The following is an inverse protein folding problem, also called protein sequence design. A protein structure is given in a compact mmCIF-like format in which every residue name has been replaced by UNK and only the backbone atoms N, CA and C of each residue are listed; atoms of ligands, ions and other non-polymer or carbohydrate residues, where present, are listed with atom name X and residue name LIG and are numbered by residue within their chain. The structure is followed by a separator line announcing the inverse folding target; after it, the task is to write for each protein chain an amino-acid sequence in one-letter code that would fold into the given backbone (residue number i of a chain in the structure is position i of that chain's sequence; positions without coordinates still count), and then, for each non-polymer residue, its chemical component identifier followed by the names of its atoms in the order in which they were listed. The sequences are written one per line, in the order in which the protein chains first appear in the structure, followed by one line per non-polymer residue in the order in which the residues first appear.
data_IF_443740596358
#
_entry.id   IF_443740596358
#
_cell.length_a   1.000
_cell.length_b   1.000
_cell.length_c   1.000
_cell.angle_alpha   90.00
_cell.angle_beta   90.00
_cell.angle_gamma   90.00
#
_symmetry.space_group_name_H-M   'P 1'
#
loop_
_entity.id
_entity.type
_entity.pdbx_description
1 polymer ?
#
# COMPACT_ATOMS: atom_id res chain seq x y z
N UNK A 1 37.15 -14.72 52.61
CA UNK A 1 36.45 -15.64 51.84
C UNK A 1 34.99 -15.97 51.73
N UNK A 2 34.42 -15.11 51.05
CA UNK A 2 32.90 -15.28 50.93
C UNK A 2 32.36 -16.52 50.61
N UNK A 3 31.83 -17.59 51.38
CA UNK A 3 31.33 -18.58 50.49
C UNK A 3 29.68 -18.17 50.50
N UNK A 4 29.46 -17.93 49.00
CA UNK A 4 28.00 -17.63 48.27
C UNK A 4 27.34 -19.48 48.66
N UNK A 5 26.21 -19.05 49.53
CA UNK A 5 25.42 -20.45 50.04
C UNK A 5 24.52 -20.92 48.78
N UNK A 6 24.31 -22.30 48.72
CA UNK A 6 23.66 -22.83 47.52
C UNK A 6 22.80 -22.67 47.02
N UNK A 7 21.43 -21.87 48.07
CA UNK A 7 20.33 -20.80 47.95
C UNK A 7 20.69 -19.68 46.93
N UNK A 8 21.93 -18.74 46.95
CA UNK A 8 22.21 -17.75 46.43
C UNK A 8 22.69 -18.35 45.22
N UNK A 9 23.34 -19.10 44.67
CA UNK A 9 23.85 -19.61 43.64
C UNK A 9 22.23 -19.86 42.99
N UNK A 10 21.25 -20.56 43.19
CA UNK A 10 20.41 -20.75 42.84
C UNK A 10 18.69 -19.30 42.65
N UNK A 11 19.22 -18.83 43.83
CA UNK A 11 18.78 -17.31 43.33
C UNK A 11 19.38 -16.75 42.18
N UNK A 12 20.52 -16.56 41.84
CA UNK A 12 20.99 -15.94 40.98
C UNK A 12 20.71 -16.62 39.77
N UNK A 13 20.70 -17.66 39.40
CA UNK A 13 20.73 -18.64 38.12
C UNK A 13 18.83 -18.38 37.73
N UNK A 14 18.24 -18.51 38.85
CA UNK A 14 16.66 -17.84 38.97
C UNK A 14 16.04 -16.98 38.02
N UNK A 15 16.91 -15.88 38.71
CA UNK A 15 17.31 -14.45 38.45
C UNK A 15 17.80 -14.09 36.65
N UNK A 16 18.87 -14.88 36.42
CA UNK A 16 19.54 -15.15 35.04
C UNK A 16 18.97 -15.31 33.92
N UNK A 17 17.83 -16.59 34.18
CA UNK A 17 16.71 -16.96 33.42
C UNK A 17 15.66 -16.67 33.45
N UNK A 18 15.19 -15.77 34.02
CA UNK A 18 13.77 -14.50 33.85
C UNK A 18 14.49 -13.75 33.30
N UNK A 19 15.35 -13.17 33.61
CA UNK A 19 15.97 -12.34 32.86
C UNK A 19 16.01 -12.14 31.36
N UNK A 20 16.86 -13.12 30.52
CA UNK A 20 16.66 -14.05 29.92
C UNK A 20 15.04 -14.30 28.85
N UNK A 21 14.71 -14.97 29.75
CA UNK A 21 13.06 -15.27 29.15
C UNK A 21 12.36 -13.80 28.86
N UNK A 22 12.92 -12.94 29.96
CA UNK A 22 12.24 -11.59 29.60
C UNK A 22 12.46 -10.86 28.46
N UNK A 23 13.87 -10.72 28.30
CA UNK A 23 14.75 -10.28 27.08
C UNK A 23 13.95 -11.24 25.35
N UNK A 24 13.54 -12.38 26.09
CA UNK A 24 12.83 -13.36 24.99
C UNK A 24 11.88 -12.18 24.50
N UNK A 25 10.98 -12.61 25.38
CA UNK A 25 9.76 -12.12 25.61
C UNK A 25 9.23 -10.63 24.63
N UNK A 26 10.24 -9.55 25.45
CA UNK A 26 10.59 -8.55 24.70
C UNK A 26 10.65 -8.27 23.42
N UNK A 27 11.55 -9.37 22.67
CA UNK A 27 11.69 -9.52 21.66
C UNK A 27 10.98 -9.93 19.98
N UNK A 28 10.30 -10.78 21.11
CA UNK A 28 9.22 -11.71 20.08
C UNK A 28 8.11 -10.68 20.19
N UNK A 29 8.12 -9.82 21.07
CA UNK A 29 6.44 -8.38 20.90
C UNK A 29 7.22 -7.59 20.63
N UNK A 30 8.41 -7.26 19.88
CA UNK A 30 8.59 -6.30 18.85
C UNK A 30 8.64 -6.91 17.50
N UNK A 31 8.14 -8.18 17.16
CA UNK A 31 7.98 -8.83 15.89
C UNK A 31 6.71 -8.59 15.42
N UNK A 32 6.80 -7.62 14.06
CA UNK A 32 5.62 -7.21 13.41
C UNK A 32 4.39 -6.59 13.79
N UNK A 33 4.89 -5.54 13.47
CA UNK A 33 3.73 -4.49 12.96
C UNK A 33 4.65 -4.33 11.43
N UNK A 34 4.39 -5.52 10.31
CA UNK A 34 4.13 -4.78 8.79
C UNK A 34 3.36 -4.43 8.31
N UNK A 35 3.32 -2.64 8.94
CA UNK A 35 2.22 -2.18 8.62
C UNK A 35 2.10 -1.51 7.05
N UNK A 36 1.40 -2.36 6.73
CA UNK A 36 0.41 -1.93 5.61
C UNK A 36 0.48 -0.47 5.57
N UNK A 37 0.13 0.31 4.65
CA UNK A 37 -0.39 1.83 4.19
C UNK A 37 -1.47 2.22 4.55
N UNK A 38 -1.31 2.56 5.69
CA UNK A 38 -2.58 3.46 6.59
C UNK A 38 -3.39 4.67 6.42
N UNK A 39 -4.80 4.27 6.07
CA UNK A 39 -5.68 5.10 5.55
C UNK A 39 -5.06 6.81 6.51
N UNK A 40 -5.42 7.81 5.55
CA UNK A 40 -5.31 8.79 6.32
C UNK A 40 -6.20 9.41 7.79
N UNK A 41 -5.61 9.76 8.92
CA UNK A 41 -6.30 9.55 10.12
C UNK A 41 -6.90 10.67 10.19
N UNK A 42 -7.12 11.71 9.23
CA UNK A 42 -7.47 12.96 9.32
C UNK A 42 -9.24 12.99 9.07
N UNK A 43 -9.48 13.66 9.03
CA UNK A 43 -11.38 13.87 8.21
C UNK A 43 -10.85 14.76 7.11
N UNK A 44 -11.85 13.65 5.77
CA UNK A 44 -11.73 14.25 4.56
C UNK A 44 -13.01 14.60 4.04
N UNK A 45 -12.91 15.19 3.14
CA UNK A 45 -14.17 15.75 2.41
C UNK A 45 -14.37 15.27 0.76
N UNK A 46 -15.27 14.55 0.10
CA UNK A 46 -15.62 14.46 -0.99
C UNK A 46 -16.92 15.31 -1.36
N UNK A 47 -17.09 15.76 -2.66
CA UNK A 47 -18.03 16.26 -3.20
C UNK A 47 -18.99 15.18 -4.18
N UNK A 48 -20.28 14.80 -3.67
CA UNK A 48 -20.97 13.89 -4.63
C UNK A 48 -21.28 14.62 -6.19
N UNK A 49 -21.81 13.45 -6.78
CA UNK A 49 -22.01 13.93 -7.87
C UNK A 49 -23.09 15.12 -7.88
N UNK A 50 -24.08 14.94 -6.98
CA UNK A 50 -25.56 16.21 -6.82
C UNK A 50 -24.73 17.53 -6.47
N UNK A 51 -23.75 17.77 -6.06
CA UNK A 51 -22.89 18.84 -5.67
C UNK A 51 -22.91 19.31 -4.29
N UNK A 52 -23.10 18.14 -3.61
CA UNK A 52 -23.33 17.86 -2.13
C UNK A 52 -21.72 17.26 -1.42
N UNK A 53 -21.69 18.04 0.00
CA UNK A 53 -20.46 17.18 0.39
C UNK A 53 -20.38 16.63 1.68
N UNK A 54 -20.13 15.03 1.01
CA UNK A 54 -19.48 14.21 2.53
C UNK A 54 -18.22 14.65 3.29
N UNK A 55 -18.48 14.74 4.51
CA UNK A 55 -17.42 14.59 5.37
C UNK A 55 -17.11 12.93 6.20
N UNK A 56 -16.00 12.60 5.89
CA UNK A 56 -15.64 11.51 6.23
C UNK A 56 -14.67 10.84 6.98
N UNK A 57 -14.30 9.87 7.50
CA UNK A 57 -12.86 9.19 8.29
C UNK A 57 -12.85 7.83 7.01
N UNK A 58 -11.81 7.73 6.72
CA UNK A 58 -11.29 6.59 5.94
C UNK A 58 -10.70 5.50 7.64
N UNK A 59 -10.48 4.71 7.36
CA UNK A 59 -9.79 3.67 8.33
C UNK A 59 -9.54 2.45 7.72
N UNK A 60 -8.17 1.97 8.46
CA UNK A 60 -7.58 0.30 8.01
C UNK A 60 -6.24 0.42 7.53
N UNK A 61 -6.55 -0.44 6.52
CA UNK A 61 -5.26 -0.59 5.26
C UNK A 61 -5.08 -1.44 4.09
N UNK A 62 -4.81 -1.54 3.48
CA UNK A 62 -4.77 -2.13 1.95
C UNK A 62 -4.91 -3.33 2.26
N UNK A 63 -4.99 -4.17 3.28
CA UNK A 63 -5.96 -5.74 3.72
C UNK A 63 -7.15 -5.32 3.66
N UNK A 64 -7.97 -4.15 4.39
CA UNK A 64 -9.07 -4.35 4.89
C UNK A 64 -9.10 -2.80 5.43
N UNK A 65 -10.38 -2.07 4.81
CA UNK A 65 -10.51 -0.57 4.90
C UNK A 65 -12.05 -0.50 5.13
N UNK A 66 -12.94 1.12 5.47
CA UNK A 66 -14.09 1.18 5.42
C UNK A 66 -14.10 2.39 6.35
N UNK A 67 -15.40 3.01 5.79
CA UNK A 67 -15.65 5.15 5.61
C UNK A 67 -16.47 5.02 7.21
N UNK A 68 -16.32 6.10 7.75
CA UNK A 68 -17.20 6.34 8.87
C UNK A 68 -17.58 7.60 8.39
N UNK A 69 -18.87 8.39 9.15
CA UNK A 69 -18.67 9.73 9.05
C UNK A 69 -17.98 10.34 10.16
N UNK A 70 -18.35 11.83 10.16
CA UNK A 70 -17.55 12.42 11.87
C UNK A 70 -17.89 11.41 13.40
N UNK A 71 -19.42 11.14 13.37
CA UNK A 71 -19.74 10.86 14.16
C UNK A 71 -19.54 9.21 14.62
N UNK A 72 -19.02 8.55 13.57
CA UNK A 72 -18.55 7.13 13.25
C UNK A 72 -19.43 6.09 13.20
N UNK A 73 -20.78 6.67 12.41
CA UNK A 73 -21.68 6.40 11.50
C UNK A 73 -20.92 5.52 10.15
N UNK A 74 -20.88 4.10 10.23
CA UNK A 74 -20.81 3.68 8.99
C UNK A 74 -21.63 4.06 7.67
N UNK A 75 -20.83 4.24 6.76
CA UNK A 75 -20.67 4.70 5.73
C UNK A 75 -19.91 3.37 4.21
N UNK A 76 -20.40 3.22 2.79
CA UNK A 76 -19.62 3.01 1.95
C UNK A 76 -19.88 3.98 0.84
N UNK A 77 -18.99 4.41 -0.28
CA UNK A 77 -18.91 4.83 -1.43
C UNK A 77 -19.25 3.72 -2.07
N UNK A 78 -20.53 3.76 -3.22
CA UNK A 78 -21.01 2.90 -4.40
C UNK A 78 -20.08 4.02 -5.89
N UNK A 79 -20.01 3.02 -6.51
CA UNK A 79 -20.12 3.51 -8.16
C UNK A 79 -20.25 4.33 -8.64
N UNK A 80 -21.65 5.18 -8.33
CA UNK A 80 -22.27 5.66 -8.78
C UNK A 80 -21.41 7.21 -8.04
N UNK A 81 -20.29 7.38 -7.28
CA UNK A 81 -19.94 8.40 -6.52
C UNK A 81 -21.05 9.03 -5.11
N UNK A 82 -21.90 8.21 -5.00
CA UNK A 82 -22.86 8.78 -4.42
C UNK A 82 -21.82 7.82 -2.74
N UNK A 83 -22.22 8.38 -1.13
CA UNK A 83 -22.11 7.91 -0.42
C UNK A 83 -23.62 7.16 0.32
N UNK A 84 -23.57 6.50 0.97
CA UNK A 84 -24.97 5.53 1.27
C UNK A 84 -24.48 4.58 2.92
N UNK A 85 -25.27 4.87 3.60
CA UNK A 85 -25.27 4.27 5.21
C UNK A 85 -24.90 2.67 4.98
N UNK A 86 -24.05 1.94 6.13
CA UNK A 86 -23.62 1.06 5.90
C UNK A 86 -23.62 0.21 6.70
N UNK A 87 -23.33 -1.33 6.86
CA UNK A 87 -23.53 -2.05 7.93
C UNK A 87 -22.08 -3.38 7.50
N UNK A 88 -21.82 -3.32 8.45
CA UNK A 88 -20.71 -4.76 8.53
C UNK A 88 -21.63 -6.16 8.26
N UNK A 89 -21.15 -7.46 7.76
CA UNK A 89 -21.95 -8.36 7.42
C UNK A 89 -20.50 -9.04 7.24
N UNK A 90 -21.19 -11.20 6.35
CA UNK A 90 -20.08 -11.74 6.34
C UNK A 90 -19.45 -11.60 4.61
N UNK A 91 -20.26 -10.76 4.50
CA UNK A 91 -19.32 -10.30 2.64
C UNK A 91 -18.93 -8.81 2.68
N UNK A 92 -18.21 -8.35 4.22
CA UNK A 92 -17.72 -6.82 4.04
C UNK A 92 -18.78 -6.23 4.23
N UNK A 93 -18.28 -4.78 3.72
CA UNK A 93 -19.05 -3.63 4.59
C UNK A 93 -20.06 -3.63 3.25
N UNK A 94 -21.14 -2.99 3.87
CA UNK A 94 -22.45 -3.58 2.52
C UNK A 94 -23.15 -2.11 2.95
N UNK A 95 -23.56 -1.52 1.51
CA UNK A 95 -24.78 -0.29 2.01
C UNK A 95 -26.11 -0.92 1.99
N UNK A 96 -26.75 0.41 2.22
CA UNK A 96 -28.48 -0.03 2.80
C UNK A 96 -28.98 0.75 1.66
N UNK A 97 -28.66 0.82 0.49
CA UNK A 97 -29.67 1.55 -0.59
C UNK A 97 -29.95 2.87 -0.10
N UNK A 98 -29.56 3.45 1.19
CA UNK A 98 -30.55 5.00 1.84
C UNK A 98 -28.84 6.26 1.90
N UNK A 99 -28.93 7.19 0.50
CA UNK A 99 -27.98 8.09 0.31
C UNK A 99 -27.64 8.47 1.89
N UNK A 100 -26.84 8.75 2.19
CA UNK A 100 -26.23 9.90 3.05
C UNK A 100 -26.61 11.33 2.79
N UNK A 101 -27.70 11.79 3.56
CA UNK A 101 -28.08 13.41 3.55
C UNK A 101 -29.88 13.20 3.27
N UNK A 102 -29.92 11.71 2.80
CA UNK A 102 -31.51 11.63 1.93
C UNK A 102 -32.29 11.61 3.74
N UNK A 103 -32.94 13.09 3.61
CA UNK A 103 -33.73 13.07 5.09
C UNK A 103 -35.17 12.57 4.81
N UNK A 104 -35.80 12.12 3.69
CA UNK A 104 -36.67 11.65 3.65
C UNK A 104 -37.02 10.11 4.01
N UNK A 105 -35.91 9.51 3.62
CA UNK A 105 -35.63 7.96 3.54
C UNK A 105 -35.01 7.25 4.96
N UNK A 106 -34.87 8.71 5.63
CA UNK A 106 -33.92 8.48 7.03
C UNK A 106 -34.41 7.88 8.16
N UNK A 107 -34.26 6.53 8.45
CA UNK A 107 -34.65 5.42 9.36
C UNK A 107 -33.04 5.79 10.39
N UNK A 108 -33.42 5.97 11.86
CA UNK A 108 -32.57 6.37 13.16
C UNK A 108 -32.13 4.54 12.80
N UNK A 109 -32.31 3.96 12.79
CA UNK A 109 -32.20 2.17 12.39
C UNK A 109 -31.30 2.05 11.44
N UNK A 110 -30.85 2.68 10.45
CA UNK A 110 -30.07 2.72 9.20
C UNK A 110 -28.40 3.18 9.57
N UNK A 111 -28.41 4.00 10.88
CA UNK A 111 -27.45 4.76 10.92
C UNK A 111 -26.49 3.20 12.08
N UNK A 112 -25.62 2.74 11.65
CA UNK A 112 -24.95 1.55 12.50
C UNK A 112 -23.67 2.08 12.56
N UNK A 113 -23.26 2.68 13.85
CA UNK A 113 -22.08 3.25 14.22
C UNK A 113 -20.73 1.65 13.89
N UNK A 114 -19.64 2.43 13.40
CA UNK A 114 -18.52 1.32 13.54
C UNK A 114 -18.26 0.38 15.01
N UNK A 115 -17.90 1.54 15.76
CA UNK A 115 -18.04 0.45 17.37
C UNK A 115 -19.08 -0.84 17.29
N UNK A 116 -20.13 0.03 16.93
CA UNK A 116 -20.95 -1.22 17.55
C UNK A 116 -21.25 -2.33 16.71
N UNK A 117 -20.56 -2.49 15.59
CA UNK A 117 -20.13 -3.64 14.57
C UNK A 117 -18.62 -3.84 14.58
N UNK A 118 -17.58 -3.24 16.27
CA UNK A 118 -15.91 -3.83 15.91
C UNK A 118 -15.93 -4.92 15.94
N UNK A 119 -16.95 -6.13 16.11
CA UNK A 119 -16.15 -7.75 16.09
C UNK A 119 -16.71 -8.18 15.27
N UNK A 120 -17.47 -7.56 14.33
CA UNK A 120 -17.96 -7.89 12.77
C UNK A 120 -16.71 -6.98 11.79
N UNK A 121 -16.13 -5.91 12.09
CA UNK A 121 -15.06 -5.54 11.14
C UNK A 121 -13.98 -6.05 11.58
N UNK A 122 -13.02 -6.17 12.63
CA UNK A 122 -11.93 -7.15 13.37
C UNK A 122 -12.14 -8.64 12.48
N UNK A 123 -13.47 -9.65 12.44
CA UNK A 123 -13.56 -10.63 11.93
C UNK A 123 -13.58 -10.28 10.36
N UNK A 124 -13.72 -9.07 9.68
CA UNK A 124 -13.68 -8.75 8.42
C UNK A 124 -12.34 -9.11 7.79
N UNK A 125 -11.33 -7.92 8.23
CA UNK A 125 -10.30 -7.32 8.30
C UNK A 125 -9.32 -9.16 9.00
N UNK A 126 -9.30 -9.64 9.37
CA UNK A 126 -9.05 -11.34 10.17
C UNK A 126 -8.82 -11.82 8.39
N UNK A 127 -9.75 -12.64 8.17
CA UNK A 127 -10.43 -13.11 6.79
C UNK A 127 -9.66 -12.62 5.84
N UNK A 128 -9.36 -11.07 5.57
CA UNK A 128 -9.07 -10.15 4.56
C UNK A 128 -7.16 -10.58 4.33
N UNK A 129 -6.71 -10.12 5.58
CA UNK A 129 -5.13 -10.20 6.14
C UNK A 129 -4.94 -12.24 5.93
N UNK A 130 -5.65 -13.31 6.19
CA UNK A 130 -5.46 -14.42 6.10
C UNK A 130 -5.44 -15.22 4.84
N UNK A 131 -6.70 -14.41 3.87
CA UNK A 131 -6.64 -14.60 2.35
C UNK A 131 -5.37 -13.79 1.66
N UNK A 132 -4.53 -12.43 1.74
CA UNK A 132 -3.83 -12.36 1.53
C UNK A 132 -2.45 -12.94 1.91
N UNK A 133 -2.31 -12.82 2.82
CA UNK A 133 -1.54 -14.24 3.09
C UNK A 133 -0.63 -15.57 2.78
N UNK A 134 -2.38 -15.97 2.45
CA UNK A 134 -2.47 -17.69 1.77
C UNK A 134 -1.92 -17.45 0.31
N UNK A 135 -2.33 -15.79 -0.39
CA UNK A 135 -2.08 -15.86 -1.82
C UNK A 135 -0.51 -15.34 -2.28
N UNK A 136 0.15 -15.03 -0.58
CA UNK A 136 1.75 -14.42 -0.77
C UNK A 136 2.69 -15.62 -1.05
N UNK A 137 3.26 -15.32 -2.04
CA UNK A 137 4.82 -16.84 -2.30
C UNK A 137 5.24 -16.43 -1.25
N UNK A 138 6.08 -17.62 -0.84
CA UNK A 138 6.41 -17.80 0.29
C UNK A 138 7.88 -17.34 -0.22
N UNK A 139 8.83 -16.09 0.24
CA UNK A 139 9.53 -15.54 -0.04
C UNK A 139 10.49 -16.39 0.23
N UNK A 140 11.43 -17.07 -0.76
CA UNK A 140 12.42 -17.87 -0.96
C UNK A 140 13.44 -16.89 -0.61
N UNK A 141 14.22 -17.15 0.68
CA UNK A 141 14.98 -16.50 1.49
C UNK A 141 16.60 -15.93 0.53
N UNK A 142 16.74 -15.12 -0.34
CA UNK A 142 17.40 -14.75 -1.44
C UNK A 142 17.64 -13.47 -0.75
N UNK A 143 18.68 -13.48 0.25
CA UNK A 143 18.81 -11.66 0.81
C UNK A 143 19.26 -10.85 -0.21
N UNK A 144 18.87 -10.26 -1.08
CA UNK A 144 19.39 -9.50 -2.66
C UNK A 144 19.53 -8.71 -2.04
N UNK A 145 20.76 -8.76 -1.74
CA UNK A 145 21.42 -6.87 -1.85
C UNK A 145 21.32 -6.06 -3.09
N UNK A 146 20.15 -5.91 -3.01
CA UNK A 146 19.52 -5.57 -4.91
C UNK A 146 20.90 -4.50 -4.98
N UNK A 147 21.52 -3.66 -5.67
CA UNK A 147 22.12 -2.80 -5.77
C UNK A 147 21.38 -1.47 -6.85
N UNK A 148 20.68 -2.25 -7.43
CA UNK A 148 19.79 -1.46 -8.61
C UNK A 148 17.87 -1.52 -8.17
N UNK A 149 17.21 -0.49 -7.72
CA UNK A 149 15.86 -0.40 -8.10
C UNK A 149 15.16 0.24 -9.11
N UNK A 150 13.90 -0.54 -9.71
CA UNK A 150 13.29 -0.28 -11.14
C UNK A 150 12.00 0.26 -10.65
N UNK A 151 11.90 2.07 -10.68
CA UNK A 151 10.75 2.48 -10.50
C UNK A 151 10.42 3.26 -11.93
N UNK A 152 9.02 3.04 -12.31
CA UNK A 152 8.26 2.99 -13.30
C UNK A 152 7.08 4.07 -13.24
N UNK A 153 6.90 5.68 -13.63
CA UNK A 153 6.02 6.53 -13.86
C UNK A 153 5.30 6.25 -14.72
N UNK A 154 3.90 5.80 -14.59
CA UNK A 154 2.52 5.74 -15.86
C UNK A 154 1.75 6.90 -15.31
N UNK A 155 0.81 7.61 -16.32
CA UNK A 155 -0.41 8.06 -16.65
C UNK A 155 -1.16 7.18 -17.21
N UNK A 156 -2.49 8.17 -16.89
CA UNK A 156 -3.28 7.81 -17.86
C UNK A 156 -3.99 8.72 -18.95
N UNK A 157 -4.93 8.03 -19.52
CA UNK A 157 -5.37 9.34 -20.48
C UNK A 157 -6.00 10.39 -20.18
N UNK A 158 -6.76 10.06 -18.79
CA UNK A 158 -7.34 10.94 -18.60
C UNK A 158 -6.82 11.82 -17.06
N UNK A 159 -5.33 11.04 -16.77
CA UNK A 159 -4.39 12.07 -15.55
C UNK A 159 -3.28 11.87 -15.79
N UNK A 160 -2.67 12.74 -15.20
CA UNK A 160 -1.46 13.33 -15.85
C UNK A 160 -0.54 13.43 -14.64
N UNK A 161 0.77 13.65 -14.65
CA UNK A 161 1.91 14.01 -13.62
C UNK A 161 1.50 15.15 -13.88
N UNK A 162 1.70 15.67 -12.08
CA UNK A 162 1.62 17.23 -11.57
C UNK A 162 3.40 18.17 -12.21
N UNK A 163 4.06 16.37 -11.41
CA UNK A 163 5.28 16.82 -10.86
C UNK A 163 6.47 16.11 -11.94
N UNK A 164 7.63 16.23 -12.06
CA UNK A 164 8.32 16.20 -13.39
C UNK A 164 9.00 14.80 -12.76
N UNK A 165 9.10 13.88 -13.70
CA UNK A 165 10.66 13.01 -13.30
C UNK A 165 11.64 13.26 -12.52
N UNK A 166 12.04 14.29 -12.51
CA UNK A 166 13.40 14.90 -12.05
C UNK A 166 12.79 14.58 -10.86
N UNK A 167 12.27 15.32 -10.36
CA UNK A 167 11.61 15.35 -8.59
C UNK A 167 11.18 14.14 -8.24
N UNK A 168 10.67 12.58 -8.71
CA UNK A 168 10.97 11.39 -8.27
C UNK A 168 11.95 10.77 -8.66
N UNK A 169 13.12 11.03 -9.06
CA UNK A 169 14.51 10.53 -9.34
C UNK A 169 15.35 11.54 -8.05
N UNK A 170 14.88 12.44 -7.94
CA UNK A 170 15.94 13.21 -6.43
C UNK A 170 14.85 13.04 -5.46
N UNK A 171 13.99 12.83 -5.15
CA UNK A 171 13.49 11.87 -4.09
C UNK A 171 13.79 10.43 -3.56
N UNK A 172 14.55 9.67 -4.55
CA UNK A 172 14.76 8.54 -4.61
C UNK A 172 16.37 8.54 -4.32
N UNK A 173 17.38 9.08 -5.07
CA UNK A 173 18.56 8.97 -4.94
C UNK A 173 19.62 10.15 -4.40
N UNK A 174 19.03 11.38 -4.51
CA UNK A 174 19.53 12.40 -3.90
C UNK A 174 20.14 12.24 -2.63
N UNK A 175 21.36 12.20 -2.22
CA UNK A 175 21.27 12.74 -0.33
C UNK A 175 21.37 14.26 -0.30
N UNK A 176 20.24 13.97 1.02
CA UNK A 176 19.83 14.98 1.60
C UNK A 176 18.57 15.35 1.31
N UNK A 177 17.91 14.90 0.23
CA UNK A 177 16.79 15.43 -0.17
C UNK A 177 15.39 16.03 0.45
N UNK A 178 15.44 17.43 0.57
CA UNK A 178 14.69 17.98 1.74
C UNK A 178 13.24 18.60 0.65
N UNK A 179 12.95 18.55 -0.36
CA UNK A 179 12.08 19.30 -0.85
C UNK A 179 10.79 18.63 -0.23
N UNK A 180 9.79 19.55 -0.90
CA UNK A 180 8.47 19.12 0.02
C UNK A 180 8.15 18.67 1.53
N UNK A 181 9.17 19.18 2.42
CA UNK A 181 8.49 18.50 3.97
C UNK A 181 9.76 17.37 3.99
N UNK A 182 10.38 16.77 3.17
CA UNK A 182 11.55 15.56 3.18
C UNK A 182 12.37 15.68 3.61
N UNK A 183 12.90 14.53 4.89
CA UNK A 183 13.85 14.73 5.73
C UNK A 183 14.68 13.74 5.83
N UNK A 184 15.21 13.17 3.78
CA UNK A 184 15.87 12.45 2.85
C UNK A 184 15.20 12.07 2.31
N UNK A 185 16.11 11.12 0.92
CA UNK A 185 15.54 10.92 -0.20
C UNK A 185 15.52 9.06 0.28
N UNK A 186 15.30 8.05 -0.68
CA UNK A 186 15.37 6.73 -0.30
C UNK A 186 16.31 6.12 -0.27
N UNK A 187 17.63 6.73 -0.95
CA UNK A 187 18.66 6.01 -0.25
C UNK A 187 18.98 6.44 1.14
N UNK A 188 18.73 7.43 1.42
CA UNK A 188 19.32 8.11 2.83
C UNK A 188 18.73 7.10 4.03
N UNK A 189 16.80 7.02 3.27
CA UNK A 189 16.82 5.85 4.40
C UNK A 189 16.93 5.25 4.35
N UNK A 190 17.06 3.95 3.13
CA UNK A 190 18.27 2.67 3.36
C UNK A 190 19.78 2.66 3.71
N UNK A 191 20.40 3.69 3.70
CA UNK A 191 21.50 4.17 3.95
C UNK A 191 21.62 4.20 5.08
N UNK A 192 20.75 4.66 5.60
CA UNK A 192 20.80 5.12 7.50
C UNK A 192 19.87 3.71 8.00
N UNK A 193 19.13 3.48 7.48
CA UNK A 193 18.68 2.03 8.54
C UNK A 193 19.26 0.74 8.51
N UNK A 194 20.36 0.60 7.22
CA UNK A 194 21.10 -0.45 7.57
C UNK A 194 23.35 -0.03 8.06
N UNK A 195 22.86 1.33 8.55
CA UNK A 195 24.02 1.64 8.74
C UNK A 195 25.15 1.44 7.68
N UNK A 196 24.20 1.99 6.65
CA UNK A 196 25.28 2.33 5.39
C UNK A 196 25.52 1.02 4.90
N UNK A 197 25.39 0.13 4.80
CA UNK A 197 25.75 -1.19 4.49
C UNK A 197 24.82 -1.55 3.17
N UNK A 198 23.50 -1.11 3.42
CA UNK A 198 22.93 -0.52 1.50
C UNK A 198 22.37 0.40 1.26
N UNK A 199 23.05 0.61 0.23
CA UNK A 199 22.63 2.10 -0.87
C UNK A 199 22.11 2.02 -1.88
N UNK A 200 21.12 1.46 -2.44
CA UNK A 200 20.79 1.13 -4.06
C UNK A 200 20.54 2.31 -4.99
N UNK A 201 20.68 2.58 -5.72
CA UNK A 201 20.60 3.00 -6.66
C UNK A 201 19.28 2.95 -7.31
N UNK A 202 18.67 3.94 -7.39
CA UNK A 202 16.96 3.95 -8.29
C UNK A 202 17.08 4.30 -9.79
N UNK A 203 16.78 3.52 -10.43
CA UNK A 203 16.51 3.97 -12.17
C UNK A 203 15.24 4.97 -12.20
N UNK A 204 14.73 5.66 -12.61
CA UNK A 204 13.18 6.25 -12.83
C UNK A 204 12.86 6.40 -14.26
N UNK A 205 11.71 5.78 -14.95
CA UNK A 205 11.88 5.28 -15.81
C UNK A 205 10.03 5.91 -16.21
N UNK A 206 10.18 6.68 -17.67
CA UNK A 206 8.40 7.50 -17.84
C UNK A 206 8.35 9.07 -17.61
N UNK A 207 7.41 9.28 -17.58
CA UNK A 207 6.47 8.88 -17.67
C UNK A 207 5.70 8.35 -18.91
N UNK A 208 4.69 7.14 -18.43
CA UNK A 208 4.66 5.76 -19.81
C UNK A 208 3.24 6.49 -19.62
N UNK A 209 2.09 6.56 -20.46
CA UNK A 209 0.93 6.61 -21.30
C UNK A 209 0.24 5.21 -21.31
N UNK A 210 -0.08 4.71 -19.98
CA UNK A 210 -1.01 3.10 -20.17
C UNK A 210 -2.59 3.71 -20.68
N UNK A 211 -3.09 2.79 -21.30
CA UNK A 211 -4.53 2.23 -22.34
C UNK A 211 -5.28 2.63 -21.57
N UNK A 212 -5.59 2.20 -20.49
CA UNK A 212 -6.98 2.88 -20.07
C UNK A 212 -7.15 4.27 -18.79
N UNK A 213 -8.41 4.77 -18.57
CA UNK A 213 -8.69 5.65 -17.35
C UNK A 213 -8.01 5.40 -16.34
N UNK A 214 -7.88 6.01 -15.51
CA UNK A 214 -7.17 5.57 -13.88
C UNK A 214 -8.46 4.90 -13.15
N UNK A 215 -9.52 5.20 -13.28
CA UNK A 215 -10.82 4.54 -13.33
C UNK A 215 -10.82 3.11 -13.32
N UNK A 216 -10.29 2.27 -14.51
CA UNK A 216 -9.96 0.93 -14.38
C UNK A 216 -9.28 -0.02 -13.98
N UNK A 217 -8.43 0.81 -13.14
CA UNK A 217 -7.05 0.22 -12.54
C UNK A 217 -7.36 0.20 -11.12
N UNK A 218 -7.60 1.73 -11.05
CA UNK A 218 -8.84 1.65 -9.31
C UNK A 218 -10.09 0.89 -8.93
N UNK A 219 -10.45 0.69 -9.86
CA UNK A 219 -12.18 -0.27 -9.88
C UNK A 219 -12.19 -1.30 -8.56
N UNK A 220 -12.98 -1.18 -8.34
CA UNK A 220 -12.84 -2.83 -6.69
C UNK A 220 -11.98 -2.19 -5.61
N UNK A 221 -12.72 -2.18 -4.81
CA UNK A 221 -12.01 -2.09 -3.15
C UNK A 221 -11.02 -3.22 -3.25
N UNK A 222 -10.31 -4.17 -4.09
CA UNK A 222 -9.60 -4.46 -4.43
C UNK A 222 -8.43 -4.65 -5.57
N UNK A 223 -8.08 -3.66 -6.03
CA UNK A 223 -7.60 -2.84 -6.96
C UNK A 223 -7.20 -3.76 -8.14
N UNK A 224 -8.25 -4.61 -8.45
CA UNK A 224 -8.07 -6.10 -9.50
C UNK A 224 -7.58 -5.93 -10.62
N UNK A 225 -6.82 -4.83 -11.16
CA UNK A 225 -6.66 -4.36 -12.69
C UNK A 225 -5.04 -3.68 -12.28
N UNK A 226 -4.64 -3.92 -10.76
CA UNK A 226 -3.26 -3.14 -10.60
C UNK A 226 -2.42 -4.01 -11.08
N UNK A 227 -2.44 -5.45 -11.76
CA UNK A 227 -1.12 -5.89 -12.14
C UNK A 227 -1.33 -6.01 -13.59
N UNK A 228 -2.34 -5.52 -14.02
CA UNK A 228 -2.50 -5.12 -15.45
C UNK A 228 -1.58 -4.01 -15.38
N UNK A 229 -1.67 -3.10 -15.22
CA UNK A 229 -0.97 -1.92 -14.88
C UNK A 229 0.29 -1.95 -14.95
N UNK A 230 0.94 -2.57 -13.81
CA UNK A 230 1.80 -3.21 -13.57
C UNK A 230 3.23 -4.01 -14.98
N UNK A 231 2.27 -4.98 -15.19
CA UNK A 231 2.94 -5.42 -16.25
C UNK A 231 2.98 -4.21 -17.61
N UNK A 232 1.96 -3.73 -18.06
CA UNK A 232 1.77 -2.85 -19.31
C UNK A 232 2.80 -1.96 -19.14
N UNK A 233 3.34 -1.05 -17.91
CA UNK A 233 4.65 -0.51 -17.69
C UNK A 233 5.63 -0.88 -17.63
N UNK A 234 6.37 -2.23 -17.50
CA UNK A 234 6.92 -2.67 -18.08
C UNK A 234 7.56 -2.96 -19.35
N UNK A 235 5.91 -3.50 -20.07
CA UNK A 235 5.78 -3.57 -21.51
C UNK A 235 6.69 -2.27 -22.34
N UNK A 236 5.66 -1.22 -21.80
CA UNK A 236 6.05 0.46 -22.17
C UNK A 236 7.57 1.06 -22.00
N UNK A 237 7.63 0.38 -21.10
CA UNK A 237 9.67 0.64 -20.80
C UNK A 237 10.34 -0.05 -21.57
N UNK A 238 9.80 -1.77 -21.72
CA UNK A 238 10.84 -2.28 -22.99
C UNK A 238 10.94 -1.70 -24.43
N UNK A 239 9.89 -1.35 -24.40
CA UNK A 239 9.64 -0.51 -25.83
C UNK A 239 10.17 0.63 -25.96
N UNK A 240 10.20 1.28 -24.95
CA UNK A 240 11.03 2.16 -25.10
C UNK A 240 12.86 2.08 -24.75
N UNK A 241 12.84 1.22 -25.24
CA UNK A 241 14.60 0.40 -25.20
C UNK A 241 15.39 0.32 -23.79
N UNK A 242 14.18 0.14 -22.97
CA UNK A 242 15.20 -0.37 -21.44
C UNK A 242 15.39 -1.17 -21.13
N UNK A 243 16.66 -2.46 -20.93
CA UNK A 243 16.87 -3.39 -20.84
C UNK A 243 16.32 -3.86 -19.01
N UNK A 244 15.19 -4.49 -18.83
CA UNK A 244 14.86 -4.87 -17.71
C UNK A 244 15.56 -5.66 -17.16
N UNK A 245 15.89 -6.69 -17.79
CA UNK A 245 16.80 -7.94 -17.57
C UNK A 245 17.83 -7.60 -15.97
N UNK A 246 18.62 -6.03 -16.12
CA UNK A 246 19.42 -5.77 -15.48
C UNK A 246 18.92 -5.75 -14.00
N UNK A 247 17.40 -5.75 -14.08
CA UNK A 247 16.95 -6.25 -12.08
C UNK A 247 16.57 -7.05 -12.07
N UNK A 248 16.95 -8.10 -12.40
CA UNK A 248 16.96 -9.53 -12.16
C UNK A 248 18.33 -10.10 -11.29
N UNK A 249 18.75 -9.20 -10.45
CA UNK A 249 20.21 -9.33 -9.95
C UNK A 249 20.50 -10.95 -9.12
N UNK A 250 19.62 -11.66 -8.83
CA UNK A 250 19.50 -12.80 -8.64
C UNK A 250 19.55 -13.98 -9.53
N UNK A 251 19.39 -13.80 -11.27
CA UNK A 251 19.56 -14.76 -11.57
C UNK A 251 18.38 -15.82 -11.70
N UNK A 252 17.30 -15.49 -11.28
CA UNK A 252 16.01 -16.78 -10.85
C UNK A 252 15.15 -16.27 -11.84
N UNK A 253 15.29 -15.53 -13.15
CA UNK A 253 14.09 -14.91 -13.73
C UNK A 253 13.16 -13.80 -13.49
N UNK A 254 13.22 -13.32 -12.64
CA UNK A 254 12.08 -12.74 -12.23
C UNK A 254 13.09 -11.09 -12.38
N UNK A 255 12.29 -10.08 -12.54
CA UNK A 255 13.08 -8.84 -11.51
C UNK A 255 12.50 -9.05 -10.36
N UNK A 256 13.58 -8.45 -9.81
CA UNK A 256 13.66 -8.94 -8.39
C UNK A 256 12.38 -7.83 -7.78
N UNK A 257 12.42 -6.47 -8.09
CA UNK A 257 10.79 -5.73 -7.67
C UNK A 257 10.57 -4.47 -8.42
N UNK A 258 9.67 -4.14 -8.60
CA UNK A 258 9.17 -3.14 -9.44
C UNK A 258 8.36 -1.82 -8.82
N UNK A 259 8.82 -1.08 -8.87
CA UNK A 259 8.24 0.10 -8.22
C UNK A 259 7.45 0.84 -9.10
N UNK A 260 5.97 1.21 -8.90
CA UNK A 260 5.20 1.69 -10.51
C UNK A 260 4.63 3.25 -9.27
N UNK A 261 5.02 4.36 -9.74
CA UNK A 261 4.31 5.58 -9.29
C UNK A 261 3.43 5.91 -10.40
N UNK A 262 2.03 6.29 -10.01
CA UNK A 262 1.39 6.14 -11.19
C UNK A 262 0.85 8.07 -10.44
N UNK A 263 0.24 8.82 -11.44
CA UNK A 263 0.28 10.39 -11.30
C UNK A 263 -1.52 9.85 -11.10
N UNK A 264 -1.54 11.06 -10.25
CA UNK A 264 -3.02 11.64 -9.27
C UNK A 264 -2.71 10.71 -8.24
N UNK A 265 -4.50 10.81 -7.16
CA UNK A 265 -4.20 10.63 -5.78
C UNK A 265 -4.40 9.52 -5.35
N UNK A 266 -4.17 8.46 -4.27
CA UNK A 266 -4.48 7.29 -3.94
C UNK A 266 -5.44 7.31 -3.36
N UNK A 267 -6.21 5.73 -3.32
CA UNK A 267 -7.51 5.71 -2.19
C UNK A 267 -7.27 6.03 -0.77
N UNK A 268 -5.75 5.62 -0.36
CA UNK A 268 -5.72 5.59 1.13
C UNK A 268 -5.50 7.11 1.40
N UNK A 269 -5.50 8.42 0.92
CA UNK A 269 -5.68 9.68 0.75
C UNK A 269 -6.62 10.39 0.62
N UNK A 270 -7.83 9.61 0.45
CA UNK A 270 -8.90 10.06 0.39
C UNK A 270 -9.44 10.27 -1.12
N UNK A 271 -8.68 9.66 -2.29
CA UNK A 271 -9.05 9.78 -3.56
C UNK A 271 -10.63 9.39 -4.41
N UNK A 272 -10.99 8.06 -3.03
CA UNK A 272 -12.05 7.99 -3.52
C UNK A 272 -11.80 6.51 -3.89
N UNK A 273 -13.18 5.60 -4.38
CA UNK A 273 -13.20 4.15 -4.33
C UNK A 273 -13.16 3.65 -5.91
N UNK A 274 -12.56 4.60 -6.99
CA UNK A 274 -12.20 4.30 -7.98
C UNK A 274 -10.52 5.04 -8.05
N UNK A 275 -9.95 4.73 -7.19
CA UNK A 275 -8.38 5.20 -7.33
C UNK A 275 -7.53 3.98 -6.64
N UNK A 276 -6.57 3.80 -6.73
CA UNK A 276 -5.90 3.19 -6.32
C UNK A 276 -5.00 2.67 -4.87
N UNK A 277 -5.46 2.31 -4.22
CA UNK A 277 -4.86 2.03 -2.77
C UNK A 277 -3.16 1.84 -3.23
N UNK A 278 -2.20 2.17 -2.52
CA UNK A 278 -0.54 2.30 -2.54
C UNK A 278 -0.57 0.75 -1.98
N UNK A 279 0.21 0.07 -2.42
CA UNK A 279 0.04 -1.40 -2.29
C UNK A 279 1.81 -2.25 -2.77
N UNK A 280 2.19 -3.39 -2.09
CA UNK A 280 3.17 -4.35 -2.23
C UNK A 280 1.83 -5.56 -2.75
N UNK A 281 2.54 -6.19 -3.61
CA UNK A 281 1.80 -7.77 -4.64
C UNK A 281 2.41 -8.24 -5.14
N UNK A 282 2.00 -9.12 -5.90
CA UNK A 282 2.69 -9.95 -7.12
C UNK A 282 1.59 -10.03 -8.05
N UNK A 283 2.29 -10.13 -9.44
CA UNK A 283 1.39 -10.20 -10.61
C UNK A 283 1.36 -11.79 -10.52
N UNK A 284 -0.18 -12.45 -10.53
CA UNK A 284 -0.70 -13.31 -10.78
C UNK A 284 -1.19 -13.59 -12.02
N UNK A 285 -1.00 -14.16 -12.85
CA UNK A 285 -1.67 -14.70 -14.53
C UNK A 285 -2.84 -15.47 -14.24
N UNK A 286 -3.90 -15.34 -14.88
CA UNK A 286 -5.33 -15.75 -14.27
C UNK A 286 -5.02 -17.55 -14.65
N UNK A 287 -4.05 -18.44 -15.67
CA UNK A 287 -3.72 -19.33 -16.06
C UNK A 287 -2.77 -20.40 -14.29
N UNK A 288 -2.70 -19.47 -13.07
CA UNK A 288 -1.91 -19.81 -12.37
C UNK A 288 -3.63 -20.31 -11.35
N UNK A 289 -4.50 -20.40 -11.74
CA UNK A 289 -6.30 -21.07 -11.23
C UNK A 289 -6.36 -20.28 -9.91
N UNK A 290 -5.78 -19.40 -9.78
CA UNK A 290 -6.18 -18.25 -8.19
C UNK A 290 -7.51 -17.07 -8.93
N UNK A 291 -8.31 -16.76 -8.11
CA UNK A 291 -9.54 -15.83 -8.51
C UNK A 291 -8.95 -14.05 -8.71
N UNK A 292 -8.13 -14.06 -7.77
CA UNK A 292 -8.11 -12.37 -7.42
C UNK A 292 -6.54 -12.08 -6.27
N UNK A 293 -6.41 -10.67 -6.67
CA UNK A 293 -5.86 -10.06 -7.95
C UNK A 293 -5.29 -10.26 -8.83
N UNK A 294 -5.94 -10.57 -10.15
CA UNK A 294 -5.02 -11.73 -11.04
C UNK A 294 -4.56 -10.61 -12.11
N UNK A 295 -3.43 -10.86 -13.27
CA UNK A 295 -3.55 -10.38 -14.36
C UNK A 295 -4.09 -11.14 -15.64
N UNK A 296 -4.72 -10.22 -16.30
CA UNK A 296 -5.28 -10.78 -17.55
C UNK A 296 -4.83 -11.14 -18.71
N UNK A 297 -3.55 -11.71 -18.60
CA UNK A 297 -2.93 -12.54 -19.04
C UNK A 297 -3.09 -14.06 -18.66
N UNK A 298 -1.90 -14.69 -19.73
CA UNK A 298 -0.96 -15.42 -19.66
C UNK A 298 0.69 -15.44 -18.76
N UNK A 299 1.00 -16.14 -17.96
CA UNK A 299 2.37 -16.04 -17.40
C UNK A 299 3.34 -16.11 -18.38
N UNK A 300 3.67 -16.26 -19.88
CA UNK A 300 4.41 -15.77 -20.59
C UNK A 300 3.79 -14.50 -20.82
N UNK A 301 2.79 -14.03 -21.05
CA UNK A 301 2.72 -11.89 -21.15
C UNK A 301 3.25 -11.39 -20.13
N UNK A 302 3.63 -11.82 -19.19
CA UNK A 302 4.52 -11.22 -18.06
C UNK A 302 5.96 -11.05 -18.07
N UNK A 303 6.25 -11.71 -19.32
CA UNK A 303 7.89 -11.92 -20.04
C UNK A 303 8.25 -10.42 -20.69
N UNK A 304 9.02 -9.67 -20.32
CA UNK A 304 9.80 -8.44 -20.71
C UNK A 304 11.46 -8.13 -20.59
N UNK A 305 12.30 -8.29 -21.49
CA UNK A 305 13.62 -8.16 -21.75
C UNK A 305 14.15 -9.75 -21.25
N UNK A 306 13.25 -10.90 -21.09
CA UNK A 306 13.49 -12.33 -20.82
C UNK A 306 13.57 -12.37 -19.71
N UNK A 307 13.14 -12.13 -18.56
CA UNK A 307 12.41 -12.31 -17.75
C UNK A 307 11.12 -11.70 -17.47
N UNK A 308 10.87 -11.88 -16.03
CA UNK A 308 9.13 -12.15 -16.10
C UNK A 308 8.86 -10.79 -14.60
N UNK A 309 8.06 -10.37 -14.86
CA UNK A 309 7.61 -9.58 -14.13
C UNK A 309 7.01 -9.72 -12.79
N UNK A 310 7.28 -10.08 -11.25
CA UNK A 310 5.58 -10.61 -10.19
C UNK A 310 6.07 -9.98 -9.09
N UNK A 311 7.32 -9.37 -8.72
CA UNK A 311 6.96 -8.48 -7.21
C UNK A 311 7.10 -7.42 -7.88
N UNK A 312 6.07 -6.67 -7.22
CA UNK A 312 5.57 -5.57 -7.24
C UNK A 312 5.57 -4.70 -6.01
N UNK A 313 5.40 -3.21 -5.81
CA UNK A 313 4.84 -2.49 -5.18
C UNK A 313 4.37 -0.94 -5.58
N UNK A 314 3.24 -0.35 -5.67
CA UNK A 314 2.97 0.94 -6.30
C UNK A 314 2.45 2.12 -5.60
N UNK A 315 2.90 3.40 -5.70
CA UNK A 315 2.13 4.25 -4.85
C UNK A 315 2.04 5.73 -5.86
N UNK A 316 0.92 6.69 -4.86
CA UNK A 316 0.10 7.45 -5.80
C UNK A 316 1.56 8.80 -6.05
N UNK A 317 1.44 9.75 -6.77
CA UNK A 317 1.81 10.59 -6.95
C UNK A 317 1.60 12.35 -5.76
N UNK A 318 0.07 12.24 -5.71
CA UNK A 318 -0.66 13.05 -5.33
C UNK A 318 -1.38 12.70 -3.76
N UNK A 319 -0.76 13.48 -2.26
CA UNK A 319 -1.89 13.87 -1.11
C UNK A 319 -2.58 14.51 -0.76
N UNK A 320 -3.46 15.16 -0.72
CA UNK A 320 -4.66 16.10 -0.81
C UNK A 320 -4.14 16.34 1.02
N UNK A 321 -4.09 15.24 1.51
CA UNK A 321 -3.79 15.25 3.18
C UNK A 321 -2.70 16.41 3.56
N UNK A 322 -1.19 15.87 2.88
CA UNK A 322 -0.70 16.93 2.80
C UNK A 322 -0.77 18.53 2.93
N UNK A 323 -1.59 18.72 1.95
CA UNK A 323 -1.41 20.33 1.95
C UNK A 323 -2.19 20.90 3.17
N UNK A 324 -3.02 20.39 4.29
CA UNK A 324 -3.23 20.59 5.12
C UNK A 324 -2.06 20.79 6.48
N UNK A 325 -1.22 19.84 6.24
CA UNK A 325 -0.36 19.77 6.94
C UNK A 325 1.34 20.29 7.08
N UNK A 326 1.60 20.38 5.34
CA UNK A 326 2.94 21.01 5.04
C UNK A 326 2.46 21.83 3.78
N UNK A 327 1.39 22.20 3.79
CA UNK A 327 1.03 23.11 2.69
C UNK A 327 1.84 22.49 1.02
N UNK A 328 1.93 21.21 0.76
CA UNK A 328 2.09 20.59 -0.40
C UNK A 328 1.02 19.55 -0.85
N UNK A 329 1.05 18.91 -1.65
CA UNK A 329 0.22 17.96 -2.21
C UNK A 329 1.29 16.57 -2.56
N UNK A 330 2.23 16.75 -2.53
CA UNK A 330 3.33 15.50 -3.40
C UNK A 330 3.14 14.61 -2.19
N UNK A 331 2.95 13.31 -2.56
CA UNK A 331 3.13 12.10 -1.68
C UNK A 331 4.45 11.94 -1.13
N UNK A 332 5.80 12.06 -1.68
CA UNK A 332 6.74 11.85 -0.69
C UNK A 332 7.43 10.65 -0.71
N UNK A 333 8.55 10.54 -0.37
CA UNK A 333 9.20 9.21 0.02
C UNK A 333 8.54 8.01 0.73
N UNK A 334 7.91 8.39 1.56
CA UNK A 334 7.19 7.39 2.92
C UNK A 334 6.63 6.46 2.24
N UNK A 335 6.09 6.53 1.82
CA UNK A 335 5.02 5.48 0.69
C UNK A 335 6.06 4.94 0.47
N UNK A 336 6.81 5.04 -0.53
CA UNK A 336 7.96 4.44 -1.53
C UNK A 336 8.73 3.43 -0.56
N UNK A 337 9.21 3.80 0.54
CA UNK A 337 10.34 3.26 1.66
C UNK A 337 9.69 2.34 2.41
N UNK A 338 8.05 2.38 2.50
CA UNK A 338 6.97 1.77 3.34
C UNK A 338 6.74 0.59 2.44
N UNK A 339 5.99 0.43 1.42
CA UNK A 339 6.18 -0.53 0.34
C UNK A 339 7.67 -1.65 -0.04
#
# INVERSE_FOLDING_TARGET
MIFLTRKDFYNQITIFLMKKNLLLITFACTCVCVSAKQAYPGLLTMQMPDGSVVEYRLHGDENFHYMTLADGTLIKQEADGFFYYAKASDKGVVSTAVKVGDVKKYDKAMRVSAESQKNGLESLRAKAVEKRLSLMPIAKSSVVNAKRGLAIMVEFPNMKFKYSQQLFNDMLNKEGFSDYGSTGSALDYFKNSSYGKYAPKFDVFGPYTVANNYEYYGETSDDAHVPDLIVEACKLAEKDGKDLSIYDENGDGYIDNVFVFYAGEGEANGGGVNTIWPHRWVVRPIDSGTTYPNYNGTMADTKVSGVYVRDYACGNEICKANIQLINNDFEGVGTFVHE
#
